data_IF_062037382467
#
_entry.id   IF_062037382467
#
_cell.length_a   1.000
_cell.length_b   1.000
_cell.length_c   1.000
_cell.angle_alpha   90.00
_cell.angle_beta   90.00
_cell.angle_gamma   90.00
#
_symmetry.space_group_name_H-M   'P 1'
#
loop_
_entity.id
_entity.type
_entity.pdbx_description
1 polymer ?
#
# COMPACT_ATOMS: atom_id res chain seq x y z
N UNK A 1 -3.75 16.37 23.69
CA UNK A 1 -3.52 15.09 23.25
C UNK A 1 -3.86 14.61 21.77
N UNK A 2 -2.98 14.03 21.05
CA UNK A 2 -3.36 13.36 19.82
C UNK A 2 -4.24 12.85 19.93
N UNK A 3 -5.50 12.67 19.64
CA UNK A 3 -6.86 12.07 19.03
C UNK A 3 -6.46 10.46 18.30
N UNK A 4 -6.65 9.43 18.48
CA UNK A 4 -6.11 8.12 17.71
C UNK A 4 -6.87 8.52 16.46
N UNK A 5 -6.76 8.53 15.58
CA UNK A 5 -7.58 8.69 14.00
C UNK A 5 -7.41 7.20 13.00
N UNK A 6 -8.61 7.33 12.89
CA UNK A 6 -8.91 6.24 12.04
C UNK A 6 -8.49 6.36 10.71
N UNK A 7 -7.37 5.59 9.86
CA UNK A 7 -6.54 5.17 8.28
C UNK A 7 -7.73 3.67 7.71
N UNK A 8 -7.69 4.06 6.72
CA UNK A 8 -7.95 3.15 5.81
C UNK A 8 -6.38 3.28 4.80
N UNK A 9 -6.30 1.72 4.70
CA UNK A 9 -4.83 1.76 4.06
C UNK A 9 -5.00 0.48 2.94
N UNK A 10 -4.87 0.94 1.48
CA UNK A 10 -5.18 0.06 0.23
C UNK A 10 -3.69 -0.57 -0.61
N UNK A 11 -3.51 -1.43 -0.68
CA UNK A 11 -2.02 -1.42 -1.19
C UNK A 11 -2.78 -1.88 -2.70
N UNK A 12 -1.90 -0.77 -4.02
CA UNK A 12 -1.57 -1.47 -4.90
C UNK A 12 -0.91 -1.86 -5.68
N UNK A 13 -0.96 -2.85 -6.60
CA UNK A 13 0.40 -3.50 -6.79
C UNK A 13 1.26 -2.57 -7.87
N UNK A 14 2.58 -2.23 -7.42
CA UNK A 14 3.49 -1.50 -8.00
C UNK A 14 5.01 -2.37 -8.24
N UNK A 15 5.03 -1.86 -9.38
CA UNK A 15 6.51 -2.30 -9.63
C UNK A 15 7.69 -1.41 -10.37
N UNK A 16 8.82 -1.53 -10.44
CA UNK A 16 9.76 -0.90 -10.70
C UNK A 16 10.10 -1.17 -12.50
N UNK A 17 9.54 0.16 -13.28
CA UNK A 17 10.14 0.07 -14.65
C UNK A 17 10.93 0.69 -15.19
N UNK A 18 12.57 0.83 -15.21
CA UNK A 18 13.84 0.71 -15.53
C UNK A 18 13.92 2.35 -15.06
N UNK A 19 13.21 3.09 -13.97
CA UNK A 19 13.44 3.83 -13.41
C UNK A 19 12.04 4.95 -12.96
N UNK A 20 10.90 4.24 -13.18
CA UNK A 20 9.75 4.74 -12.95
C UNK A 20 8.99 3.97 -11.70
N UNK A 21 8.20 4.23 -11.09
CA UNK A 21 7.47 3.25 -10.37
C UNK A 21 6.08 3.35 -10.94
N UNK A 22 5.56 2.05 -11.46
CA UNK A 22 4.11 1.87 -12.06
C UNK A 22 3.36 1.22 -11.33
N UNK A 23 2.38 2.12 -10.76
CA UNK A 23 1.32 1.13 -9.81
C UNK A 23 0.51 1.00 -10.97
N UNK A 24 0.33 -0.40 -10.81
CA UNK A 24 -1.58 -1.01 -11.13
C UNK A 24 -2.73 -0.54 -11.05
N UNK A 25 -3.05 0.59 -11.61
CA UNK A 25 -4.83 0.63 -10.90
C UNK A 25 -5.73 -0.09 -12.26
N UNK A 26 -6.40 -0.87 -11.79
CA UNK A 26 -7.35 -2.03 -12.47
C UNK A 26 -8.30 -0.73 -12.19
N UNK A 27 -9.26 -0.53 -13.46
CA UNK A 27 -10.38 0.60 -13.70
C UNK A 27 -11.35 -0.01 -13.11
N UNK A 28 -11.41 -1.41 -13.53
CA UNK A 28 -13.03 -2.35 -13.28
C UNK A 28 -12.90 -3.05 -12.05
N UNK A 29 -12.26 -2.37 -10.98
CA UNK A 29 -12.57 -2.61 -9.24
C UNK A 29 -12.10 -4.36 -8.68
N UNK A 30 -10.61 -4.30 -9.28
CA UNK A 30 -9.37 -5.13 -8.77
C UNK A 30 -9.85 -4.96 -7.17
N UNK A 31 -10.01 -6.23 -6.84
CA UNK A 31 -9.97 -6.21 -5.08
C UNK A 31 -8.50 -6.31 -4.68
N UNK A 32 -8.51 -4.94 -3.93
CA UNK A 32 -6.95 -4.56 -3.33
C UNK A 32 -6.78 -4.50 -1.56
N UNK A 33 -5.84 -5.07 -1.44
CA UNK A 33 -6.00 -5.74 -0.37
C UNK A 33 -6.30 -4.17 0.88
N UNK A 34 -7.01 -4.18 1.23
CA UNK A 34 -7.48 -2.92 1.85
C UNK A 34 -7.68 -3.44 3.27
N UNK A 35 -6.87 -2.43 4.80
CA UNK A 35 -7.04 -2.56 5.89
C UNK A 35 -7.05 -0.93 6.66
N UNK A 36 -7.94 -1.43 7.50
CA UNK A 36 -8.51 -0.40 8.95
C UNK A 36 -7.44 -0.49 9.83
N UNK A 37 -6.78 1.02 10.17
CA UNK A 37 -5.46 0.78 11.20
C UNK A 37 -6.38 2.20 12.04
N UNK A 38 -6.02 1.98 13.60
CA UNK A 38 -5.83 3.14 13.97
C UNK A 38 -4.68 3.51 14.57
N UNK A 39 -4.28 4.75 14.33
CA UNK A 39 -2.66 5.22 14.71
C UNK A 39 -3.34 6.77 15.50
N UNK A 40 -1.92 6.58 16.26
CA UNK A 40 -2.04 7.86 17.23
C UNK A 40 -0.71 9.01 16.71
N UNK A 41 0.01 8.38 15.67
CA UNK A 41 0.73 9.60 15.16
C UNK A 41 1.11 8.95 13.59
N UNK A 42 1.95 9.92 12.95
CA UNK A 42 1.90 9.53 11.72
C UNK A 42 3.13 8.21 11.55
N UNK A 43 4.25 8.07 12.69
CA UNK A 43 5.25 7.26 12.40
C UNK A 43 4.40 5.76 12.99
N UNK A 44 3.70 5.95 13.50
CA UNK A 44 2.84 5.25 14.12
C UNK A 44 2.18 4.13 12.59
N UNK A 45 1.65 4.89 11.85
CA UNK A 45 0.55 5.01 10.95
C UNK A 45 1.39 4.22 10.25
N UNK A 46 3.00 4.80 9.81
CA UNK A 46 4.00 4.45 8.43
C UNK A 46 4.22 2.82 8.81
N UNK A 47 4.55 2.50 10.34
CA UNK A 47 5.11 1.17 11.10
C UNK A 47 3.84 0.54 10.71
N UNK A 48 2.64 0.68 11.07
CA UNK A 48 1.62 -0.32 10.59
C UNK A 48 1.22 -0.37 9.04
N UNK A 49 1.38 0.48 8.24
CA UNK A 49 1.38 0.28 6.85
C UNK A 49 2.39 -0.47 6.34
N UNK A 50 3.81 -0.23 7.26
CA UNK A 50 4.76 -0.90 6.59
C UNK A 50 4.99 -2.49 6.70
N UNK A 51 4.48 -2.54 8.25
CA UNK A 51 3.94 -4.27 8.37
C UNK A 51 3.23 -5.11 7.43
N UNK A 52 2.10 -4.36 6.79
CA UNK A 52 1.13 -4.71 6.05
C UNK A 52 1.46 -4.82 4.76
N UNK A 53 2.33 -3.84 3.96
CA UNK A 53 2.77 -4.01 2.77
C UNK A 53 4.26 -4.92 2.87
N UNK A 54 4.73 -5.26 3.92
CA UNK A 54 5.59 -6.69 4.49
C UNK A 54 4.87 -8.16 4.38
N UNK A 55 3.86 -7.87 5.31
CA UNK A 55 3.22 -9.08 5.23
C UNK A 55 2.92 -9.48 3.74
N UNK A 56 2.29 -8.64 2.97
CA UNK A 56 1.86 -8.97 1.95
C UNK A 56 2.59 -9.21 0.92
N UNK A 57 4.21 -9.32 0.90
CA UNK A 57 5.08 -9.42 0.39
C UNK A 57 5.55 -9.48 -1.35
N UNK A 58 4.65 -8.26 -1.58
CA UNK A 58 4.75 -8.14 -3.27
C UNK A 58 4.81 -6.34 -2.82
N UNK A 59 5.40 -6.06 -4.26
CA UNK A 59 5.54 -4.86 -4.58
C UNK A 59 4.52 -4.11 -4.63
N UNK A 60 3.96 -3.03 -4.02
CA UNK A 60 2.82 -2.44 -3.45
C UNK A 60 3.13 -0.85 -3.01
N UNK A 61 1.97 -0.28 -3.62
CA UNK A 61 1.90 1.22 -3.58
C UNK A 61 0.94 1.40 -2.25
N UNK A 62 1.33 1.49 -1.03
CA UNK A 62 -0.08 2.05 0.14
C UNK A 62 -0.72 3.27 0.02
N UNK A 63 -2.22 3.32 -0.34
CA UNK A 63 -2.31 4.38 -0.48
C UNK A 63 -3.48 4.59 0.61
N UNK A 64 -3.03 5.40 1.71
CA UNK A 64 -3.43 5.77 2.86
C UNK A 64 -4.56 6.89 3.15
N UNK A 65 -6.08 6.56 3.75
CA UNK A 65 -6.95 7.65 3.49
C UNK A 65 -7.29 7.81 5.06
N UNK A 66 -7.47 9.31 5.37
CA UNK A 66 -8.03 9.05 6.82
C UNK A 66 -9.72 9.12 6.79
N UNK A 67 -9.67 8.47 7.82
CA UNK A 67 -11.47 8.26 7.81
C UNK A 67 -12.26 9.27 9.12
N UNK A 68 -10.92 10.65 9.68
CA UNK A 68 -11.44 11.65 10.27
C UNK A 68 -11.63 12.54 9.62
N UNK A 69 -12.68 14.08 10.18
CA UNK A 69 -13.13 14.91 10.00
C UNK A 69 -12.17 16.25 9.47
N UNK A 70 -11.03 15.25 10.17
CA UNK A 70 -9.49 16.39 9.99
C UNK A 70 -8.46 15.85 9.48
N UNK A 71 -7.89 16.17 8.14
CA UNK A 71 -6.32 15.73 8.43
C UNK A 71 -5.23 15.94 9.22
N UNK A 72 -4.59 15.56 9.93
CA UNK A 72 -3.63 15.95 10.70
C UNK A 72 -2.72 16.51 10.11
N UNK A 73 -1.78 17.50 11.04
CA UNK A 73 -0.87 17.99 9.96
C UNK A 73 0.35 17.13 9.48
N UNK A 74 0.64 17.18 8.26
CA UNK A 74 1.79 16.48 8.01
C UNK A 74 1.51 14.69 6.87
N UNK A 75 0.14 14.85 7.12
CA UNK A 75 -0.46 13.57 6.52
C UNK A 75 -0.11 13.54 5.41
N UNK A 76 -0.74 14.30 4.37
CA UNK A 76 -0.02 14.64 3.32
C UNK A 76 1.08 14.12 2.62
N UNK A 77 2.31 14.41 3.36
CA UNK A 77 3.70 14.21 3.34
C UNK A 77 4.03 13.24 3.90
N UNK A 78 3.28 12.85 4.84
CA UNK A 78 3.70 11.08 5.32
C UNK A 78 3.07 10.29 4.25
N UNK A 79 1.85 10.37 3.36
CA UNK A 79 1.56 9.42 2.67
C UNK A 79 1.30 9.46 1.28
N UNK A 80 1.99 10.30 0.75
CA UNK A 80 2.06 10.57 -0.59
C UNK A 80 3.18 10.14 -1.36
N UNK A 81 4.08 8.88 -0.81
CA UNK A 81 4.74 8.00 -1.75
C UNK A 81 4.92 6.86 -0.98
N UNK A 82 4.24 6.13 -0.09
CA UNK A 82 4.66 5.08 0.54
C UNK A 82 4.95 3.94 -0.09
N UNK A 83 5.80 3.28 -0.93
CA UNK A 83 5.99 2.58 -1.61
C UNK A 83 7.15 1.47 -1.11
N UNK A 84 6.46 0.27 -1.00
CA UNK A 84 7.06 -0.95 -0.58
C UNK A 84 7.16 -2.08 -1.46
N UNK A 85 8.88 -2.98 -1.23
CA UNK A 85 9.07 -4.09 -1.93
C UNK A 85 9.01 -3.96 -3.26
N UNK A 86 9.40 -2.66 -3.95
CA UNK A 86 9.37 -2.29 -5.58
C UNK A 86 10.37 -3.68 -5.63
N UNK A 87 9.46 -4.46 -6.79
CA UNK A 87 10.22 -5.90 -7.37
C UNK A 87 10.60 -4.92 -9.06
N UNK A 88 11.56 -5.81 -9.57
CA UNK A 88 11.40 -5.12 -11.38
C UNK A 88 10.51 -5.63 -11.67
N UNK A 89 10.10 -5.02 -12.82
CA UNK A 89 9.18 -5.83 -13.82
C UNK A 89 9.34 -7.14 -14.31
N UNK A 90 9.92 -7.91 -14.32
CA UNK A 90 10.25 -9.10 -14.14
C UNK A 90 10.53 -10.07 -13.27
N UNK A 91 10.52 -9.64 -11.66
CA UNK A 91 10.08 -10.11 -10.15
C UNK A 91 8.69 -9.74 -10.25
N UNK A 92 8.00 -9.15 -10.90
CA UNK A 92 6.56 -8.90 -10.74
C UNK A 92 5.83 -9.41 -11.25
N UNK A 93 6.19 -10.10 -12.77
CA UNK A 93 5.60 -10.84 -13.90
C UNK A 93 5.78 -12.07 -13.06
N UNK A 94 6.99 -12.58 -12.64
CA UNK A 94 6.90 -13.73 -12.21
C UNK A 94 6.33 -13.66 -10.96
N UNK A 95 6.00 -13.05 -10.13
CA UNK A 95 5.42 -13.12 -8.87
C UNK A 95 3.74 -13.04 -9.46
N UNK A 96 3.28 -12.50 -10.01
CA UNK A 96 1.64 -12.27 -10.74
C UNK A 96 1.53 -14.08 -11.63
N UNK A 97 2.60 -14.39 -12.43
CA UNK A 97 2.82 -16.01 -12.81
C UNK A 97 2.20 -16.85 -11.45
N UNK A 98 3.54 -16.96 -10.52
CA UNK A 98 3.05 -17.96 -9.80
C UNK A 98 1.75 -17.61 -8.88
N UNK A 99 1.68 -16.38 -8.50
CA UNK A 99 -0.04 -16.43 -7.96
C UNK A 99 -1.24 -17.02 -9.24
N UNK A 100 -1.51 -16.71 -9.82
CA UNK A 100 -2.19 -16.86 -10.84
C UNK A 100 -1.64 -18.69 -11.19
N UNK A 101 -0.85 -19.69 -10.97
CA UNK A 101 -0.91 -20.75 -11.00
C UNK A 101 -1.30 -21.20 -9.34
N UNK A 102 -0.94 -20.55 -8.29
CA UNK A 102 -1.67 -20.89 -7.51
C UNK A 102 -2.93 -20.90 -7.02
N UNK A 103 -3.61 -20.17 -7.73
CA UNK A 103 -4.84 -19.41 -7.61
C UNK A 103 -5.41 -20.76 -8.72
N UNK A 104 -5.16 -21.59 -9.69
CA UNK A 104 -5.93 -22.55 -10.24
C UNK A 104 -5.64 -24.02 -10.42
N UNK A 105 -5.12 -24.35 -9.48
CA UNK A 105 -4.76 -25.76 -8.25
C UNK A 105 -5.61 -25.73 -6.88
#
# INVERSE_FOLDING_TARGET
MAKPCEYKVTLHPAHKDRGFVVTKYDIFGGTYPSKEFTAAGMEDLVDQVTHFAMEHGEGCNASVRCLAPRKPPGFKKATENLYFNLLSKEQFEAAEARKAESAAA
#
